data_IF_072481764333
#
_entry.id   IF_072481764333
#
_cell.length_a   1.000
_cell.length_b   1.000
_cell.length_c   1.000
_cell.angle_alpha   90.00
_cell.angle_beta   90.00
_cell.angle_gamma   90.00
#
_symmetry.space_group_name_H-M   'P 1'
#
loop_
_entity.id
_entity.type
_entity.pdbx_description
1 polymer ?
#
# COMPACT_ATOMS: atom_id res chain seq x y z
N UNK A 1 23.52 -5.20 -12.04
CA UNK A 1 24.40 -5.10 -11.79
C UNK A 1 25.70 -5.38 -13.02
N UNK A 2 27.03 -4.61 -12.82
CA UNK A 2 28.25 -5.19 -13.72
C UNK A 2 28.30 -7.19 -13.83
N UNK A 3 27.76 -7.65 -12.53
CA UNK A 3 28.02 -9.10 -12.36
C UNK A 3 27.19 -10.07 -12.88
N UNK A 4 25.91 -9.55 -12.77
CA UNK A 4 24.84 -10.60 -13.01
C UNK A 4 24.52 -10.85 -12.01
N UNK A 5 25.16 -10.96 -10.74
CA UNK A 5 24.26 -11.26 -9.51
C UNK A 5 24.22 -9.51 -8.43
N UNK A 6 24.53 -8.82 -9.05
CA UNK A 6 23.89 -7.14 -8.45
C UNK A 6 22.90 -6.84 -8.75
N UNK A 7 22.09 -6.77 -7.26
CA UNK A 7 20.36 -5.49 -7.52
C UNK A 7 20.65 -4.57 -6.96
N UNK A 8 20.36 -3.29 -7.71
CA UNK A 8 20.43 -2.13 -7.10
C UNK A 8 19.19 -1.44 -6.85
N UNK A 9 19.17 -0.66 -6.86
CA UNK A 9 17.79 0.51 -6.58
C UNK A 9 18.64 1.95 -6.39
N UNK A 10 18.34 2.91 -7.68
CA UNK A 10 18.65 3.82 -7.84
C UNK A 10 20.12 3.76 -7.21
N UNK A 11 21.24 3.01 -7.99
CA UNK A 11 22.64 2.87 -7.10
C UNK A 11 22.80 2.71 -5.64
N UNK A 12 21.80 2.20 -4.91
CA UNK A 12 21.99 1.60 -3.55
C UNK A 12 21.81 -0.19 -3.22
N UNK A 13 22.91 -0.66 -3.06
CA UNK A 13 22.94 -2.10 -3.14
C UNK A 13 21.93 -2.73 -2.05
N UNK A 14 20.89 -3.56 -2.83
CA UNK A 14 19.86 -4.16 -1.95
C UNK A 14 20.29 -5.05 -0.59
N UNK A 15 21.20 -5.61 -0.45
CA UNK A 15 21.48 -5.91 0.41
C UNK A 15 21.73 -5.12 1.56
N UNK A 16 22.33 -3.97 1.34
CA UNK A 16 22.86 -2.58 2.31
C UNK A 16 20.87 -2.13 3.03
N UNK A 17 20.34 -1.91 1.85
CA UNK A 17 18.90 -1.35 1.83
C UNK A 17 18.24 -2.55 2.52
N UNK A 18 18.24 -3.37 2.43
CA UNK A 18 17.49 -4.58 3.38
C UNK A 18 17.58 -4.77 4.67
N UNK A 19 18.80 -4.30 4.83
CA UNK A 19 19.49 -4.97 6.30
C UNK A 19 18.78 -3.81 7.21
N UNK A 20 19.04 -2.31 7.33
CA UNK A 20 18.81 -1.06 7.46
C UNK A 20 17.54 0.13 7.32
N UNK A 21 17.43 -0.31 6.24
CA UNK A 21 16.09 0.69 5.92
C UNK A 21 14.17 0.17 5.88
N UNK A 22 13.48 0.60 6.81
CA UNK A 22 12.57 0.48 6.40
C UNK A 22 11.46 0.44 5.05
N UNK A 23 10.75 -0.09 4.69
CA UNK A 23 9.72 0.04 3.45
C UNK A 23 9.57 1.25 3.03
N UNK A 24 9.62 1.88 3.84
CA UNK A 24 8.73 2.94 3.34
C UNK A 24 9.69 4.37 2.92
N UNK A 25 10.80 3.83 3.66
CA UNK A 25 12.38 4.73 2.80
C UNK A 25 12.67 4.10 1.38
N UNK A 26 12.59 2.70 1.11
CA UNK A 26 12.20 2.42 0.09
C UNK A 26 11.41 2.70 -1.11
N UNK A 27 10.11 2.71 -0.39
CA UNK A 27 9.54 3.27 -1.12
C UNK A 27 9.57 4.94 -1.79
N UNK A 28 9.81 5.33 -0.83
CA UNK A 28 9.99 7.10 -1.17
C UNK A 28 11.26 7.22 -1.81
N UNK A 29 12.14 6.44 -2.08
CA UNK A 29 13.80 6.06 -3.39
C UNK A 29 12.68 6.12 -4.29
N UNK A 30 12.17 4.98 -4.32
CA UNK A 30 11.53 4.62 -5.52
C UNK A 30 10.45 5.61 -6.47
N UNK A 31 9.59 6.57 -5.53
CA UNK A 31 8.38 7.12 -5.75
C UNK A 31 8.58 8.38 -6.24
N UNK A 32 9.93 9.10 -4.93
CA UNK A 32 9.83 10.40 -4.47
C UNK A 32 11.51 10.68 -5.38
N UNK A 33 12.51 9.77 -5.71
CA UNK A 33 13.71 9.50 -6.29
C UNK A 33 15.06 9.85 -5.06
N UNK A 34 14.49 9.88 -4.00
CA UNK A 34 15.60 9.32 -2.92
C UNK A 34 15.17 9.24 -1.55
N UNK A 35 16.49 8.94 -1.01
CA UNK A 35 16.25 8.22 0.57
C UNK A 35 15.84 9.64 1.05
N UNK A 36 14.75 9.52 2.23
CA UNK A 36 14.36 10.54 2.92
C UNK A 36 14.95 10.90 3.83
N UNK A 37 15.04 12.26 4.31
CA UNK A 37 15.71 12.41 5.93
C UNK A 37 14.61 11.95 6.80
N UNK A 38 15.13 12.35 8.40
CA UNK A 38 14.13 11.93 9.21
C UNK A 38 12.83 12.27 9.32
N UNK A 39 12.70 13.68 9.11
CA UNK A 39 11.60 14.53 9.10
C UNK A 39 10.86 14.37 7.88
N UNK A 40 11.12 13.73 6.70
CA UNK A 40 10.44 13.60 5.87
C UNK A 40 9.69 12.15 5.35
N UNK A 41 10.83 10.93 5.93
CA UNK A 41 10.14 9.86 6.22
C UNK A 41 8.82 9.72 7.71
N UNK A 42 9.14 10.80 8.43
CA UNK A 42 7.62 10.97 9.99
C UNK A 42 6.49 11.86 8.91
N UNK A 43 6.76 12.61 7.89
CA UNK A 43 5.47 13.00 7.39
C UNK A 43 5.17 11.79 6.29
N UNK A 44 5.97 11.54 5.17
CA UNK A 44 5.70 10.15 4.51
C UNK A 44 4.42 9.16 5.17
N UNK A 45 5.48 8.51 6.15
CA UNK A 45 4.62 7.66 6.84
C UNK A 45 3.47 8.11 7.57
N UNK A 46 2.84 9.39 7.91
CA UNK A 46 1.87 10.07 8.61
C UNK A 46 1.37 9.90 7.20
N UNK A 47 1.48 10.59 5.97
CA UNK A 47 0.53 10.52 4.90
C UNK A 47 -0.01 9.41 4.49
N UNK A 48 0.76 8.47 4.40
CA UNK A 48 0.43 6.64 4.00
C UNK A 48 -0.47 6.65 5.12
N UNK A 49 -0.25 6.15 6.19
CA UNK A 49 -1.33 5.90 7.37
C UNK A 49 -2.46 7.06 7.08
N UNK A 50 -2.70 8.05 6.82
CA UNK A 50 -4.02 8.62 6.38
C UNK A 50 -4.66 8.26 4.98
N UNK A 51 -3.86 7.25 4.26
CA UNK A 51 -4.06 7.21 2.71
C UNK A 51 -4.88 5.72 2.72
N UNK A 52 -4.91 5.08 4.17
CA UNK A 52 -5.25 3.60 4.29
C UNK A 52 -6.90 3.66 4.17
N UNK A 53 -7.57 4.29 4.08
CA UNK A 53 -9.21 4.46 3.79
C UNK A 53 -9.58 3.79 2.50
N UNK A 54 -10.92 3.06 2.50
CA UNK A 54 -11.42 3.08 1.20
C UNK A 54 -12.59 3.72 1.24
N UNK A 55 -12.63 3.94 -0.07
CA UNK A 55 -14.26 4.65 -0.44
C UNK A 55 -15.39 4.24 -0.65
N UNK A 56 -16.70 4.30 0.18
CA UNK A 56 -17.29 3.76 0.35
C UNK A 56 -18.09 3.02 -0.88
N UNK A 57 -18.02 3.16 -2.43
CA UNK A 57 -17.99 2.62 -3.55
C UNK A 57 -16.85 1.67 -3.78
N UNK A 58 -15.47 1.84 -3.73
CA UNK A 58 -14.45 0.66 -3.45
C UNK A 58 -14.68 -0.51 -2.74
N UNK A 59 -15.21 -0.06 -1.27
CA UNK A 59 -16.28 -1.52 -0.12
C UNK A 59 -17.19 -1.55 -0.94
N UNK A 60 -17.69 -1.10 -1.39
CA UNK A 60 -18.92 -1.66 -2.10
C UNK A 60 -19.06 -2.60 -3.19
N UNK A 61 -17.82 -2.51 -4.01
CA UNK A 61 -17.57 -3.14 -5.18
C UNK A 61 -16.62 -4.61 -4.72
N UNK A 62 -16.16 -4.45 -3.60
CA UNK A 62 -15.21 -5.43 -2.53
C UNK A 62 -15.98 -6.33 -2.45
N UNK A 63 -17.38 -6.20 -1.91
CA UNK A 63 -18.14 -6.59 -1.09
C UNK A 63 -19.10 -7.85 -2.27
N UNK A 64 -19.19 -7.55 -3.54
CA UNK A 64 -19.51 -8.23 -4.67
C UNK A 64 -18.80 -9.31 -4.92
N UNK A 65 -17.20 -9.22 -4.71
CA UNK A 65 -16.63 -9.92 -5.06
C UNK A 65 -16.73 -11.23 -4.22
N UNK A 66 -16.87 -12.53 -4.83
CA UNK A 66 -17.18 -13.71 -4.56
C UNK A 66 -15.78 -14.82 -3.58
N UNK A 67 -15.98 -14.93 -2.13
CA UNK A 67 -14.90 -15.73 -1.50
C UNK A 67 -14.16 -16.52 -2.24
N UNK A 68 -14.58 -17.16 -3.52
CA UNK A 68 -13.70 -18.04 -4.11
C UNK A 68 -12.94 -17.51 -5.41
N UNK A 69 -12.94 -15.86 -5.07
CA UNK A 69 -12.05 -15.28 -6.21
C UNK A 69 -10.33 -15.33 -6.02
N UNK A 70 -10.09 -15.30 -6.86
CA UNK A 70 -8.45 -15.35 -6.35
C UNK A 70 -8.20 -13.69 -5.84
N UNK A 71 -7.02 -13.88 -4.99
CA UNK A 71 -6.70 -12.76 -4.20
C UNK A 71 -6.38 -11.58 -5.29
N UNK A 72 -5.45 -11.89 -5.82
CA UNK A 72 -5.21 -11.22 -7.62
C UNK A 72 -6.61 -10.55 -8.11
N UNK A 73 -7.00 -11.03 -8.52
CA UNK A 73 -8.46 -10.71 -9.32
C UNK A 73 -8.90 -9.66 -8.60
N UNK A 74 -9.68 -9.48 -7.04
CA UNK A 74 -9.60 -8.81 -6.27
C UNK A 74 -9.06 -7.32 -6.04
N UNK A 75 -8.00 -7.48 -6.08
CA UNK A 75 -6.48 -6.18 -5.83
C UNK A 75 -7.07 -5.75 -7.55
N UNK A 76 -6.70 -6.25 -8.75
CA UNK A 76 -7.38 -6.14 -9.90
C UNK A 76 -8.15 -4.96 -9.52
N UNK A 77 -9.71 -5.64 -9.76
CA UNK A 77 -10.90 -4.61 -9.28
C UNK A 77 -11.06 -4.10 -8.23
N UNK A 78 -10.56 -3.94 -7.05
CA UNK A 78 -10.49 -2.50 -6.33
C UNK A 78 -9.57 -1.55 -7.01
N UNK A 79 -8.57 -1.95 -7.37
CA UNK A 79 -7.72 -0.85 -8.24
C UNK A 79 -8.59 -0.19 -9.31
N UNK A 80 -9.26 -0.91 -10.05
CA UNK A 80 -9.96 -0.66 -11.13
C UNK A 80 -10.70 0.07 -10.79
N UNK A 81 -11.86 0.20 -9.89
CA UNK A 81 -13.07 0.91 -9.53
C UNK A 81 -12.29 1.93 -8.60
N UNK A 82 -11.18 2.00 -7.47
CA UNK A 82 -10.56 3.03 -6.95
C UNK A 82 -9.89 4.02 -8.28
N UNK A 83 -9.58 3.87 -9.26
CA UNK A 83 -9.24 4.57 -10.21
C UNK A 83 -10.46 5.11 -11.15
N UNK A 84 -11.83 4.51 -11.21
CA UNK A 84 -12.78 5.58 -11.23
C UNK A 84 -13.19 6.45 -10.44
N UNK A 85 -13.51 6.14 -9.33
CA UNK A 85 -13.68 6.81 -8.12
C UNK A 85 -12.18 7.97 -7.58
N UNK A 86 -11.14 7.53 -7.51
CA UNK A 86 -10.22 9.26 -7.83
C UNK A 86 -9.44 8.95 -9.02
N UNK A 87 -9.90 9.55 -9.86
CA UNK A 87 -9.44 9.24 -11.50
C UNK A 87 -8.10 10.50 -10.95
N UNK A 88 -7.10 9.88 -12.31
CA UNK A 88 -5.96 11.13 -12.32
C UNK A 88 -6.36 12.14 -12.92
N UNK A 89 -5.88 13.43 -12.80
CA UNK A 89 -6.40 14.64 -13.75
C UNK A 89 -5.78 14.19 -14.91
N UNK A 90 -6.15 15.04 -16.17
CA UNK A 90 -5.82 14.89 -17.16
C UNK A 90 -4.63 15.82 -17.56
N UNK A 91 -3.80 16.16 -16.74
CA UNK A 91 -2.09 16.59 -17.15
C UNK A 91 -1.77 15.88 -16.82
N UNK A 92 -1.67 14.30 -16.01
CA UNK A 92 -0.85 13.53 -15.70
C UNK A 92 0.80 13.93 -15.35
N UNK A 93 0.05 14.76 -14.65
CA UNK A 93 1.47 15.40 -13.52
C UNK A 93 2.68 14.04 -12.84
N UNK A 94 3.81 14.70 -12.77
CA UNK A 94 4.08 13.69 -12.00
C UNK A 94 4.05 13.83 -10.07
N UNK A 95 4.09 15.06 -9.61
CA UNK A 95 3.15 15.31 -8.32
C UNK A 95 2.08 14.31 -8.05
N UNK A 96 0.78 14.34 -8.96
CA UNK A 96 0.09 13.45 -9.91
C UNK A 96 0.12 12.22 -9.17
N UNK A 97 0.84 11.89 -10.35
CA UNK A 97 1.45 9.74 -10.40
C UNK A 97 2.16 9.43 -9.02
N UNK A 98 2.48 10.32 -8.42
CA UNK A 98 3.48 9.73 -6.68
C UNK A 98 2.12 10.63 -6.16
N UNK A 99 1.17 10.55 -6.05
CA UNK A 99 0.10 10.67 -5.45
C UNK A 99 -0.60 9.51 -5.14
N UNK A 100 -0.67 8.92 -6.51
CA UNK A 100 -1.65 7.80 -6.75
C UNK A 100 -0.96 6.24 -6.36
N UNK A 101 0.46 6.59 -6.40
CA UNK A 101 1.69 5.38 -5.99
C UNK A 101 1.61 5.40 -4.36
N UNK A 102 1.15 6.53 -4.22
CA UNK A 102 1.54 6.61 -2.60
C UNK A 102 0.02 6.24 -2.16
N UNK A 103 -1.39 6.52 -2.81
CA UNK A 103 -2.07 5.75 -2.22
C UNK A 103 -2.60 4.23 -2.53
N UNK A 104 -2.10 3.98 -3.44
CA UNK A 104 -2.16 2.55 -4.14
C UNK A 104 -1.48 1.64 -3.02
N UNK A 105 0.36 2.18 -2.41
CA UNK A 105 1.04 1.16 -1.73
C UNK A 105 0.56 1.24 -0.37
N UNK A 106 -0.79 2.47 0.25
CA UNK A 106 -1.73 2.19 1.32
C UNK A 106 -2.24 1.94 1.42
N UNK A 107 -3.52 1.41 0.32
CA UNK A 107 -4.64 1.12 0.49
C UNK A 107 -4.93 -0.51 0.08
N UNK A 108 -3.63 -0.96 -1.11
CA UNK A 108 -3.61 -2.65 -1.50
C UNK A 108 -3.89 -3.30 -0.24
N UNK A 109 -3.06 -3.37 0.55
CA UNK A 109 -3.42 -4.27 1.97
C UNK A 109 -5.01 -4.01 2.57
N UNK A 110 -5.64 -3.09 2.52
CA UNK A 110 -6.57 -2.35 2.73
C UNK A 110 -8.27 -3.02 2.20
N UNK A 111 -7.72 -2.74 0.32
CA UNK A 111 -8.24 -3.53 -0.43
C UNK A 111 -8.63 -4.80 -0.08
N UNK A 112 -7.48 -5.90 -0.06
CA UNK A 112 -7.62 -7.52 0.29
C UNK A 112 -8.02 -7.95 1.47
N UNK A 113 -7.25 -7.03 2.76
CA UNK A 113 -7.96 -7.73 3.89
C UNK A 113 -9.27 -7.36 3.73
N UNK A 114 -10.00 -6.07 3.77
CA UNK A 114 -11.38 -6.53 3.76
C UNK A 114 -12.35 -7.25 2.96
N UNK A 115 -11.91 -6.95 1.85
CA UNK A 115 -12.49 -8.07 1.13
C UNK A 115 -12.62 -9.46 1.55
N UNK A 116 -10.90 -10.17 2.32
CA UNK A 116 -11.55 -11.12 2.67
C UNK A 116 -11.99 -11.52 4.18
N UNK A 117 -12.13 -10.22 4.91
CA UNK A 117 -13.04 -10.79 6.23
C UNK A 117 -14.19 -10.25 5.78
N UNK A 118 -14.58 -9.62 4.91
CA UNK A 118 -15.88 -9.55 3.86
C UNK A 118 -17.06 -10.96 4.06
N UNK A 119 -15.90 -11.56 2.93
CA UNK A 119 -16.09 -12.72 1.91
C UNK A 119 -16.17 -14.11 2.76
N UNK A 120 -14.54 -14.15 3.89
CA UNK A 120 -15.00 -15.22 4.78
C UNK A 120 -15.25 -15.68 5.94
N UNK A 121 -15.21 -14.20 6.89
CA UNK A 121 -15.66 -13.98 7.83
C UNK A 121 -16.95 -13.73 8.16
N UNK A 122 -17.77 -12.56 7.36
CA UNK A 122 -18.67 -12.23 7.28
C UNK A 122 -18.79 -10.78 8.16
N UNK A 123 -17.55 -9.99 7.91
CA UNK A 123 -16.92 -8.62 9.03
C UNK A 123 -16.92 -8.04 7.88
N UNK A 124 -17.43 -7.00 8.33
CA UNK A 124 -16.69 -5.17 7.80
C UNK A 124 -15.73 -4.65 8.76
N UNK A 125 -14.59 -4.99 8.38
CA UNK A 125 -13.80 -4.73 9.17
C UNK A 125 -13.30 -3.19 9.16
N UNK A 126 -12.35 -1.67 10.14
CA UNK A 126 -11.77 -1.03 9.79
C UNK A 126 -10.55 -1.18 9.52
N UNK A 127 -10.27 -0.59 8.67
CA UNK A 127 -9.23 -0.49 7.64
C UNK A 127 -7.69 0.70 7.96
N UNK A 128 -8.43 1.37 8.88
CA UNK A 128 -7.54 2.79 9.15
C UNK A 128 -7.32 2.45 10.67
N UNK A 129 -5.77 1.44 10.42
CA UNK A 129 -5.43 1.45 11.84
C UNK A 129 -4.53 2.26 12.17
N UNK A 130 -3.88 1.83 13.91
CA UNK A 130 -2.79 2.82 14.11
C UNK A 130 -1.59 2.50 14.04
N UNK A 131 -1.03 1.34 12.66
CA UNK A 131 -0.22 0.76 12.68
C UNK A 131 0.97 1.96 12.40
N UNK A 132 2.49 1.64 12.08
CA UNK A 132 3.47 2.48 11.93
C UNK A 132 3.71 2.48 10.48
N UNK A 133 3.41 1.31 10.08
CA UNK A 133 4.43 0.80 8.73
C UNK A 133 3.09 -0.02 8.02
N UNK A 134 3.22 -0.46 6.65
CA UNK A 134 2.42 -0.87 5.51
C UNK A 134 2.85 -2.52 5.88
N UNK A 135 3.37 -3.01 6.34
CA UNK A 135 3.97 -4.32 6.82
C UNK A 135 2.85 -4.50 7.80
N UNK A 136 3.09 -3.88 9.33
CA UNK A 136 2.81 -4.12 10.22
C UNK A 136 0.71 -3.69 10.50
N UNK A 137 0.59 -2.42 9.33
CA UNK A 137 -0.91 -2.75 9.05
C UNK A 137 -1.56 -4.09 8.36
N UNK A 138 -0.51 -4.25 6.69
CA UNK A 138 -0.73 -5.75 6.64
C UNK A 138 -1.76 -6.83 7.77
N UNK A 139 -0.24 -7.08 7.99
CA UNK A 139 -0.41 -8.01 9.20
C UNK A 139 -1.28 -7.90 10.45
N UNK A 140 -1.66 -6.74 11.26
CA UNK A 140 -2.93 -6.10 11.87
C UNK A 140 -4.14 -6.85 10.97
N UNK A 141 -4.26 -6.23 9.68
CA UNK A 141 -5.74 -6.37 9.42
C UNK A 141 -5.54 -8.18 9.24
N UNK A 142 -4.32 -8.61 8.40
CA UNK A 142 -4.79 -10.49 8.07
C UNK A 142 -5.13 -10.90 9.80
N UNK A 143 -4.71 -10.68 10.92
CA UNK A 143 -4.54 -11.73 12.11
C UNK A 143 -6.02 -10.91 13.29
N UNK A 144 -6.40 -9.68 12.76
CA UNK A 144 -6.86 -9.05 14.07
C UNK A 144 -6.90 -8.61 14.96
N UNK A 145 -5.56 -8.42 15.21
CA UNK A 145 -4.29 -7.90 16.20
C UNK A 145 -2.93 -7.33 15.64
N UNK A 146 -2.47 -6.46 16.61
CA UNK A 146 -1.25 -5.88 16.74
C UNK A 146 -0.08 -6.72 16.60
N UNK A 147 0.56 -6.76 15.27
CA UNK A 147 1.64 -7.68 14.85
C UNK A 147 2.95 -7.29 16.30
N UNK A 148 3.68 -8.26 16.50
CA UNK A 148 4.67 -7.96 17.36
C UNK A 148 5.94 -7.01 16.64
N UNK A 149 6.98 -5.98 16.88
CA UNK A 149 7.69 -4.92 16.98
C UNK A 149 8.65 -5.94 16.10
#
# INVERSE_FOLDING_TARGET
>A
GRTGNDLHYRGYDILDIAETCEFEEIAHLLVHGKLPTKSELAAYKAKLKSLRGLPANVKAALEWVPASAHPMDVMRTGVSVLGTVLPEKEDHNTPGARDIADRLMASLGSMLLYWYHYSHNGRRIEVETDDDSIGGHFLHLLHGEKPSA
#
